data_IF_898645912406
#
_entry.id   IF_898645912406
#
_cell.length_a   1.000
_cell.length_b   1.000
_cell.length_c   1.000
_cell.angle_alpha   90.00
_cell.angle_beta   90.00
_cell.angle_gamma   90.00
#
_symmetry.space_group_name_H-M   'P 1'
#
loop_
_entity.id
_entity.type
_entity.pdbx_description
1 polymer ?
#
# COMPACT_ATOMS: atom_id res chain seq x y z
N UNK A 1 -16.28 8.68 3.37
CA UNK A 1 -15.77 8.92 2.27
C UNK A 1 -16.85 8.27 1.10
N UNK A 2 -17.09 8.53 0.16
CA UNK A 2 -17.77 7.65 -0.62
C UNK A 2 -17.08 6.82 -1.45
N UNK A 3 -16.31 6.77 -1.58
CA UNK A 3 -15.14 5.98 -2.61
C UNK A 3 -14.66 4.79 -1.79
N UNK A 4 -14.98 4.45 -0.79
CA UNK A 4 -15.43 2.79 -0.10
C UNK A 4 -13.84 2.59 0.22
N UNK A 5 -12.72 3.74 0.81
CA UNK A 5 -11.84 2.64 1.28
C UNK A 5 -11.85 1.74 2.28
N UNK A 6 -11.03 0.65 1.76
CA UNK A 6 -11.61 -0.40 2.69
C UNK A 6 -10.25 -0.81 3.20
N UNK A 7 -10.26 -1.14 4.51
CA UNK A 7 -9.08 -1.66 5.42
C UNK A 7 -8.76 -2.43 5.52
N UNK A 8 -7.47 -3.12 5.67
CA UNK A 8 -6.91 -4.03 5.74
C UNK A 8 -5.88 -4.11 6.68
N UNK A 9 -5.05 -5.71 6.93
CA UNK A 9 -4.27 -5.30 7.72
C UNK A 9 -3.30 -6.69 7.41
N UNK A 10 -1.85 -6.81 7.34
CA UNK A 10 -1.22 -7.79 7.24
C UNK A 10 -0.11 -7.90 8.80
N UNK A 11 0.21 -9.60 8.92
CA UNK A 11 0.81 -10.25 9.94
C UNK A 11 2.37 -9.96 9.75
N UNK A 12 3.07 -10.39 10.56
CA UNK A 12 4.58 -10.54 10.48
C UNK A 12 5.01 -11.48 11.68
N UNK A 13 6.14 -12.37 11.64
CA UNK A 13 6.34 -12.68 12.96
C UNK A 13 6.19 -14.20 12.87
N UNK A 14 6.37 -14.33 14.34
CA UNK A 14 6.19 -15.79 15.00
C UNK A 14 4.76 -16.45 15.31
N UNK A 15 3.98 -15.38 15.76
CA UNK A 15 3.03 -15.80 16.17
C UNK A 15 2.01 -15.84 15.04
N UNK A 16 2.29 -15.22 13.65
CA UNK A 16 1.40 -15.75 12.33
C UNK A 16 1.65 -17.07 12.07
N UNK A 17 2.91 -17.87 12.39
CA UNK A 17 3.15 -19.27 11.59
C UNK A 17 2.76 -20.04 13.17
N UNK A 18 2.90 -19.74 13.87
CA UNK A 18 2.27 -20.27 15.16
C UNK A 18 0.96 -20.67 15.02
N UNK A 19 0.10 -19.51 15.03
CA UNK A 19 -1.78 -20.07 14.54
C UNK A 19 -1.94 -20.39 13.53
N UNK A 20 -0.83 -20.55 12.72
CA UNK A 20 -1.16 -21.55 11.44
C UNK A 20 -2.10 -20.35 10.14
N UNK A 21 -1.65 -18.69 10.31
CA UNK A 21 -2.12 -17.83 9.48
C UNK A 21 -1.19 -18.26 7.78
N UNK A 22 -2.17 -17.96 6.99
CA UNK A 22 -1.70 -18.53 5.61
C UNK A 22 -1.32 -17.36 4.93
N UNK A 23 0.27 -17.23 4.37
CA UNK A 23 0.71 -16.60 3.35
C UNK A 23 1.20 -17.05 2.17
N UNK A 24 0.33 -17.99 1.68
CA UNK A 24 0.19 -18.70 0.07
C UNK A 24 -0.80 -18.68 -0.70
N UNK A 25 -0.72 -19.53 -1.42
CA UNK A 25 -1.97 -19.39 -2.08
C UNK A 25 -3.29 -19.32 -1.75
N UNK A 26 -4.11 -18.53 -2.16
CA UNK A 26 -5.44 -18.13 -1.76
C UNK A 26 -5.56 -17.26 0.09
N UNK A 27 -4.14 -17.10 0.73
CA UNK A 27 -4.50 -16.54 1.74
C UNK A 27 -5.55 -15.78 2.39
N UNK A 28 -5.94 -14.74 1.25
CA UNK A 28 -7.14 -13.93 2.12
C UNK A 28 -8.03 -14.54 2.28
N UNK A 29 -8.80 -15.76 1.76
CA UNK A 29 -9.79 -16.87 1.81
C UNK A 29 -9.69 -17.74 3.03
N UNK A 30 -8.52 -17.99 2.97
CA UNK A 30 -8.39 -18.70 3.80
C UNK A 30 -8.67 -19.04 5.15
N UNK A 31 -9.93 -19.85 5.91
CA UNK A 31 -10.42 -19.60 7.34
C UNK A 31 -9.91 -18.59 8.27
N UNK A 32 -9.13 -19.40 8.83
CA UNK A 32 -8.10 -18.59 9.65
C UNK A 32 -7.77 -17.41 9.62
N UNK A 33 -7.38 -16.80 8.10
CA UNK A 33 -6.99 -15.31 7.88
C UNK A 33 -8.20 -14.44 7.36
N UNK A 34 -9.14 -14.72 7.48
CA UNK A 34 -10.45 -14.58 7.22
C UNK A 34 -11.49 -13.87 8.38
N UNK A 35 -11.01 -14.91 9.30
CA UNK A 35 -11.82 -14.47 10.93
C UNK A 35 -11.21 -12.83 11.15
N UNK A 36 -10.04 -12.74 10.85
CA UNK A 36 -9.41 -11.40 11.28
C UNK A 36 -10.23 -10.33 10.59
N UNK A 37 -10.09 -10.65 9.36
CA UNK A 37 -11.24 -9.62 8.45
C UNK A 37 -12.36 -9.67 8.49
N UNK A 38 -13.25 -10.50 9.16
CA UNK A 38 -14.83 -10.57 9.72
C UNK A 38 -14.40 -10.17 10.83
N UNK A 39 -13.35 -9.78 11.75
CA UNK A 39 -13.48 -9.65 13.21
C UNK A 39 -13.28 -7.96 12.88
N UNK A 40 -12.23 -7.31 12.04
CA UNK A 40 -12.50 -6.01 11.84
C UNK A 40 -13.46 -5.67 11.09
N UNK A 41 -14.57 -6.31 10.72
CA UNK A 41 -15.45 -5.48 10.01
C UNK A 41 -16.67 -5.18 11.37
N UNK A 42 -16.76 -6.45 11.67
CA UNK A 42 -17.10 -6.18 13.38
C UNK A 42 -16.63 -5.22 14.45
N UNK A 43 -15.51 -5.27 14.63
CA UNK A 43 -15.38 -3.85 15.08
C UNK A 43 -15.55 -2.52 14.88
N UNK A 44 -15.09 -2.09 13.33
CA UNK A 44 -15.86 -1.34 12.66
C UNK A 44 -17.17 -1.06 12.82
N UNK A 45 -18.30 -1.77 13.23
CA UNK A 45 -19.40 -1.59 13.36
C UNK A 45 -19.68 -0.93 14.74
N UNK A 46 -19.45 -1.99 15.29
CA UNK A 46 -19.89 -1.87 16.94
C UNK A 46 -19.30 -0.97 17.59
N UNK A 47 -17.76 -0.90 17.89
CA UNK A 47 -16.90 -0.08 18.51
C UNK A 47 -16.45 0.94 16.93
N UNK A 48 -15.70 1.08 16.28
CA UNK A 48 -15.92 2.47 15.68
C UNK A 48 -17.11 3.45 14.79
N UNK A 49 -17.94 2.48 15.70
CA UNK A 49 -19.71 3.50 15.10
C UNK A 49 -19.81 3.29 13.95
N UNK A 50 -18.87 2.55 13.08
CA UNK A 50 -19.66 3.07 11.61
C UNK A 50 -21.32 2.31 11.26
N UNK A 51 -21.77 2.95 10.31
CA UNK A 51 -23.12 2.66 10.46
C UNK A 51 -23.25 2.79 8.28
N UNK A 52 -23.93 2.32 8.17
CA UNK A 52 -24.51 2.51 6.36
C UNK A 52 -25.28 3.08 6.17
N UNK A 53 -24.89 4.37 4.93
CA UNK A 53 -25.62 5.36 4.56
C UNK A 53 -25.36 6.47 5.84
N UNK A 54 -24.57 6.52 7.15
CA UNK A 54 -24.20 7.74 7.59
C UNK A 54 -22.47 7.71 7.35
N UNK A 55 -22.12 7.09 8.27
CA UNK A 55 -20.60 7.74 7.96
C UNK A 55 -19.72 6.86 7.32
N UNK A 56 -20.44 5.37 6.85
CA UNK A 56 -20.05 4.22 6.20
C UNK A 56 -20.82 4.35 4.14
N UNK A 57 -20.47 5.55 3.90
CA UNK A 57 -21.09 6.02 3.00
C UNK A 57 -20.24 5.57 1.05
N UNK A 58 -19.85 4.69 1.03
CA UNK A 58 -19.09 4.03 -0.08
C UNK A 58 -20.59 3.82 -1.41
N UNK A 59 -20.26 4.64 -2.51
CA UNK A 59 -20.99 4.94 -3.42
C UNK A 59 -21.96 3.30 -4.01
N UNK A 60 -20.87 2.39 -3.74
CA UNK A 60 -21.47 0.73 -4.42
C UNK A 60 -20.77 0.10 -3.26
N UNK A 61 -20.79 0.41 -2.05
CA UNK A 61 -20.48 -0.25 -0.63
C UNK A 61 -19.22 -0.38 -0.79
N UNK A 62 -18.67 -1.13 0.38
CA UNK A 62 -17.42 -1.34 0.98
C UNK A 62 -16.90 -2.75 0.78
N UNK A 63 -16.14 -3.16 0.00
CA UNK A 63 -15.29 -4.64 0.34
C UNK A 63 -15.34 -4.92 2.00
N UNK A 64 -15.65 -6.62 2.05
CA UNK A 64 -14.84 -6.67 3.60
C UNK A 64 -13.49 -6.45 3.80
N UNK A 65 -13.04 -5.93 4.78
CA UNK A 65 -11.81 -5.78 5.12
C UNK A 65 -10.66 -7.43 5.38
N UNK A 66 -10.12 -7.18 4.76
CA UNK A 66 -9.19 -8.45 4.85
C UNK A 66 -7.75 -8.83 5.78
N UNK A 67 -7.10 -10.15 6.17
CA UNK A 67 -5.64 -10.04 6.29
C UNK A 67 -5.23 -10.83 5.00
N UNK A 68 -3.81 -10.43 5.45
CA UNK A 68 -2.93 -10.94 4.48
C UNK A 68 -1.94 -11.31 5.63
N UNK A 69 -0.51 -12.30 5.01
CA UNK A 69 0.30 -12.59 5.65
C UNK A 69 1.87 -12.22 4.98
N UNK A 70 2.33 -11.55 5.35
CA UNK A 70 3.76 -11.84 4.70
C UNK A 70 4.88 -12.80 5.00
N UNK A 71 5.58 -13.71 4.06
CA UNK A 71 6.04 -14.65 3.91
C UNK A 71 7.29 -14.23 4.32
N UNK A 72 8.00 -13.99 5.73
CA UNK A 72 9.01 -13.53 6.37
C UNK A 72 9.94 -14.68 5.36
N UNK A 73 9.91 -15.67 5.78
CA UNK A 73 10.87 -16.65 5.15
C UNK A 73 11.44 -16.44 3.84
N UNK A 74 10.69 -16.01 2.97
CA UNK A 74 10.66 -15.70 1.53
C UNK A 74 11.11 -14.36 1.07
N UNK A 75 10.88 -13.50 2.14
CA UNK A 75 11.66 -12.33 1.93
C UNK A 75 12.85 -12.38 2.64
N UNK A 76 13.19 -13.18 3.68
CA UNK A 76 14.68 -13.43 3.57
C UNK A 76 15.52 -14.45 2.68
N UNK A 77 14.82 -15.09 2.06
CA UNK A 77 15.56 -16.15 1.23
C UNK A 77 16.72 -15.18 0.08
N UNK A 78 15.77 -14.06 -0.33
CA UNK A 78 15.82 -13.38 -1.76
C UNK A 78 16.71 -12.14 -0.86
N UNK A 79 17.13 -12.05 0.34
CA UNK A 79 17.92 -10.91 1.27
C UNK A 79 16.94 -9.63 1.22
N UNK A 80 16.12 -9.26 1.00
CA UNK A 80 15.18 -8.84 1.50
C UNK A 80 14.36 -8.73 3.17
N UNK A 81 14.61 -7.73 3.73
CA UNK A 81 13.45 -7.30 5.19
C UNK A 81 12.85 -8.13 5.20
N UNK A 82 11.75 -8.41 6.07
CA UNK A 82 10.26 -8.43 6.35
C UNK A 82 10.33 -7.25 6.28
N UNK A 83 8.60 -6.48 6.40
CA UNK A 83 8.29 -5.20 6.23
C UNK A 83 8.55 -4.86 7.93
N UNK A 84 7.81 -5.64 8.89
CA UNK A 84 8.52 -5.10 10.10
C UNK A 84 9.71 -4.85 10.59
N UNK A 85 10.86 -5.68 10.20
CA UNK A 85 12.27 -5.17 10.36
C UNK A 85 12.47 -3.62 9.40
N UNK A 86 11.47 -3.66 8.44
CA UNK A 86 12.03 -1.99 7.72
C UNK A 86 11.00 -1.14 8.41
N UNK A 87 10.68 -1.44 9.47
CA UNK A 87 9.62 -0.34 10.49
C UNK A 87 10.41 -0.38 11.98
N UNK A 88 12.07 -0.85 12.00
CA UNK A 88 12.30 -1.48 13.09
C UNK A 88 12.10 -2.27 14.76
N UNK A 89 11.24 -3.08 14.06
CA UNK A 89 11.28 -4.54 14.68
C UNK A 89 12.12 -5.72 14.39
N UNK A 90 12.38 -6.20 15.51
CA UNK A 90 13.13 -7.36 15.47
C UNK A 90 12.82 -8.34 14.61
N UNK A 91 13.65 -9.63 13.73
CA UNK A 91 12.96 -10.75 13.23
C UNK A 91 11.69 -11.39 14.12
N UNK A 92 12.46 -11.40 14.89
CA UNK A 92 11.56 -12.53 15.39
C UNK A 92 10.03 -11.90 16.87
N UNK A 93 9.63 -10.53 16.39
CA UNK A 93 8.69 -9.76 16.93
C UNK A 93 7.60 -10.29 16.02
N UNK A 94 6.59 -10.42 16.68
CA UNK A 94 5.17 -10.51 15.97
C UNK A 94 4.86 -8.84 15.85
N UNK A 95 4.06 -8.79 14.67
CA UNK A 95 3.32 -7.20 14.63
C UNK A 95 2.45 -7.26 13.91
N UNK A 96 1.55 -6.20 13.99
CA UNK A 96 0.28 -5.71 12.82
C UNK A 96 0.49 -4.90 12.45
N UNK A 97 0.22 -4.69 11.62
CA UNK A 97 0.45 -3.60 10.15
C UNK A 97 -1.17 -3.13 9.45
N UNK A 98 -1.84 -2.30 9.65
CA UNK A 98 -3.01 -1.71 9.14
C UNK A 98 -2.69 -0.52 7.64
N UNK A 99 -3.60 -0.77 6.86
CA UNK A 99 -3.53 0.05 5.91
C UNK A 99 -4.87 0.37 5.54
N UNK A 100 -5.13 0.60 3.88
CA UNK A 100 -6.50 1.18 3.29
C UNK A 100 -5.74 0.63 2.22
N UNK A 101 -7.18 0.06 1.01
CA UNK A 101 -6.81 0.32 -0.12
C UNK A 101 -8.49 0.50 -0.61
N UNK A 102 -8.06 1.81 -1.82
CA UNK A 102 -9.22 2.02 -2.63
C UNK A 102 -9.70 0.96 -3.82
N UNK A 103 -8.33 0.06 -4.15
CA UNK A 103 -8.53 -0.66 -5.10
C UNK A 103 -8.38 -1.75 -5.00
N UNK A 104 -8.55 -2.85 -5.55
CA UNK A 104 -8.40 -4.28 -5.41
C UNK A 104 -7.67 -4.83 -6.43
N UNK A 105 -8.17 -4.59 -8.17
CA UNK A 105 -7.78 -4.23 -9.29
C UNK A 105 -7.39 -5.95 -9.67
N UNK A 106 -7.07 -6.24 -11.02
CA UNK A 106 -6.74 -7.54 -11.38
C UNK A 106 -5.13 -7.61 -10.71
N UNK A 107 -4.31 -8.60 -11.16
CA UNK A 107 -3.60 -9.06 -10.90
C UNK A 107 -2.19 -8.70 -12.04
N UNK A 108 -0.92 -8.32 -11.91
CA UNK A 108 -0.23 -8.49 -13.57
C UNK A 108 0.46 -9.89 -13.60
N UNK A 109 0.96 -10.05 -14.48
CA UNK A 109 1.81 -11.39 -14.82
C UNK A 109 2.84 -11.11 -15.27
N UNK A 110 3.94 -11.22 -14.83
CA UNK A 110 5.44 -10.74 -15.36
C UNK A 110 5.66 -12.13 -16.33
N UNK A 111 6.07 -11.74 -17.61
CA UNK A 111 6.23 -12.91 -18.30
C UNK A 111 7.63 -12.91 -18.77
N UNK A 112 8.54 -12.63 -17.70
CA UNK A 112 9.92 -12.80 -18.43
C UNK A 112 10.74 -12.71 -16.63
N UNK A 113 11.92 -13.52 -16.75
CA UNK A 113 12.63 -13.30 -15.30
C UNK A 113 13.55 -11.83 -15.60
N UNK A 114 13.35 -11.01 -16.17
CA UNK A 114 14.48 -9.57 -16.18
C UNK A 114 13.77 -8.84 -15.29
N UNK A 115 15.09 -8.32 -14.01
CA UNK A 115 13.84 -7.77 -13.11
C UNK A 115 14.19 -6.29 -13.69
N UNK A 116 14.33 -5.75 -14.57
CA UNK A 116 14.16 -4.32 -15.41
C UNK A 116 12.83 -4.36 -15.66
N UNK A 117 12.52 -5.17 -16.20
CA UNK A 117 11.00 -5.13 -17.34
C UNK A 117 9.94 -5.67 -15.97
N UNK A 118 10.40 -6.44 -15.13
CA UNK A 118 9.19 -6.41 -13.82
C UNK A 118 8.98 -4.96 -13.06
N UNK A 119 10.13 -4.64 -13.00
CA UNK A 119 10.44 -3.22 -12.98
C UNK A 119 9.42 -2.27 -13.11
N UNK A 120 9.39 -2.35 -14.85
CA UNK A 120 8.97 -1.39 -15.71
C UNK A 120 7.20 -1.67 -16.14
N UNK A 121 6.51 -2.85 -15.18
CA UNK A 121 5.78 -3.34 -15.12
C UNK A 121 4.96 -2.76 -14.41
N UNK A 122 5.41 -3.19 -12.95
CA UNK A 122 5.17 -2.58 -11.69
C UNK A 122 4.83 -0.87 -11.95
N UNK A 123 5.54 0.12 -11.87
CA UNK A 123 5.76 1.10 -12.60
C UNK A 123 4.36 1.45 -13.61
N UNK A 124 3.93 0.50 -13.82
CA UNK A 124 2.99 0.85 -15.36
C UNK A 124 1.72 0.28 -14.26
N UNK A 125 1.78 -0.96 -13.53
CA UNK A 125 0.50 -0.95 -12.60
C UNK A 125 0.52 -0.06 -12.01
N UNK A 126 0.90 1.03 -10.81
CA UNK A 126 1.07 1.67 -10.36
C UNK A 126 0.56 2.93 -10.91
N UNK A 127 1.06 2.74 -11.83
CA UNK A 127 0.30 4.41 -13.42
C UNK A 127 -1.11 3.79 -13.87
N UNK A 128 -1.39 2.60 -13.85
CA UNK A 128 -3.13 1.83 -14.10
C UNK A 128 -3.67 2.50 -12.69
N UNK A 129 -3.34 1.96 -11.93
CA UNK A 129 -4.20 1.83 -10.58
C UNK A 129 -4.08 2.97 -9.64
N UNK A 130 -4.09 4.44 -10.22
CA UNK A 130 -4.25 5.17 -9.72
C UNK A 130 -5.71 5.35 -8.69
N UNK A 131 -5.25 6.43 -7.68
CA UNK A 131 -6.37 6.99 -6.75
C UNK A 131 -7.49 7.47 -7.65
N UNK A 132 -8.61 7.35 -7.60
CA UNK A 132 -9.73 8.42 -7.99
C UNK A 132 -9.24 8.43 -9.77
N UNK A 133 -9.78 7.44 -10.74
CA UNK A 133 -9.81 7.89 -12.08
C UNK A 133 -8.67 8.32 -12.44
N UNK A 134 -7.82 7.67 -12.91
CA UNK A 134 -6.39 8.15 -13.21
C UNK A 134 -5.99 9.12 -12.63
N UNK A 135 -5.95 9.50 -11.14
CA UNK A 135 -5.15 10.55 -10.06
C UNK A 135 -6.25 11.74 -10.41
N UNK A 136 -7.42 11.82 -10.16
CA UNK A 136 -7.82 12.80 -10.20
C UNK A 136 -7.76 13.77 -8.55
N UNK A 137 -7.13 13.16 -7.70
CA UNK A 137 -7.11 13.36 -6.28
C UNK A 137 -4.90 13.53 -6.54
N UNK A 138 -4.56 13.06 -5.24
CA UNK A 138 -3.23 13.37 -4.96
C UNK A 138 -2.46 12.75 -6.13
N UNK A 139 -1.45 12.92 -6.97
CA UNK A 139 -0.58 12.40 -7.96
C UNK A 139 0.12 11.38 -7.29
N UNK A 140 0.66 11.40 -5.99
CA UNK A 140 1.53 10.39 -5.40
C UNK A 140 0.90 10.00 -4.04
N UNK A 141 0.31 8.32 -4.47
CA UNK A 141 -0.32 7.80 -3.41
C UNK A 141 0.44 7.33 -2.60
N UNK A 142 0.07 6.20 -1.35
CA UNK A 142 0.19 4.92 -0.19
C UNK A 142 -0.07 4.27 -1.76
N UNK A 143 0.78 3.13 -1.67
CA UNK A 143 1.03 1.82 -2.59
C UNK A 143 1.67 0.50 -1.54
N UNK A 144 0.61 -0.60 -1.52
CA UNK A 144 0.92 -1.90 -1.12
C UNK A 144 1.05 -2.91 -2.27
N UNK A 145 2.74 -3.49 -2.77
CA UNK A 145 2.64 -4.07 -3.86
C UNK A 145 2.95 -5.63 -2.98
N UNK A 146 1.76 -6.48 -3.69
CA UNK A 146 1.59 -7.94 -3.23
C UNK A 146 2.93 -8.34 -4.24
N UNK A 147 3.94 -9.19 -3.70
CA UNK A 147 4.65 -10.08 -4.86
C UNK A 147 4.60 -11.44 -4.64
N UNK A 148 4.74 -12.04 -5.64
CA UNK A 148 5.05 -13.44 -5.56
C UNK A 148 6.51 -13.99 -4.92
N UNK A 149 6.83 -15.12 -4.72
CA UNK A 149 7.88 -15.37 -4.14
C UNK A 149 9.14 -15.56 -5.41
N UNK A 150 8.63 -16.00 -6.41
CA UNK A 150 9.14 -16.06 -7.59
C UNK A 150 9.54 -14.17 -8.13
N UNK A 151 8.29 -13.60 -8.49
CA UNK A 151 8.83 -11.99 -8.98
C UNK A 151 9.67 -11.63 -7.68
N UNK A 152 9.76 -12.05 -6.23
CA UNK A 152 10.48 -11.42 -5.46
C UNK A 152 12.47 -11.61 -5.60
N UNK A 153 11.92 -12.76 -5.60
CA UNK A 153 13.53 -13.55 -6.30
C UNK A 153 14.08 -13.12 -7.64
N UNK A 154 13.44 -12.75 -8.92
CA UNK A 154 13.92 -12.21 -10.10
C UNK A 154 13.87 -10.82 -9.61
N UNK A 155 13.67 -9.90 -8.80
CA UNK A 155 13.96 -8.67 -8.68
C UNK A 155 15.19 -8.48 -7.61
N UNK A 156 15.52 -9.13 -6.79
CA UNK A 156 15.96 -9.14 -5.92
C UNK A 156 17.88 -9.17 -6.99
N UNK A 157 17.48 -9.81 -7.80
CA UNK A 157 19.32 -9.87 -8.80
C UNK A 157 19.88 -8.62 -8.69
N UNK A 158 18.66 -7.45 -9.02
CA UNK A 158 19.04 -6.40 -9.53
C UNK A 158 18.97 -5.62 -8.71
N UNK A 159 17.67 -5.37 -7.73
CA UNK A 159 17.57 -4.93 -6.79
C UNK A 159 17.51 -5.15 -4.82
N UNK A 160 18.82 -5.36 -4.65
CA UNK A 160 19.46 -5.77 -3.58
C UNK A 160 18.80 -5.08 -2.02
N UNK A 161 17.77 -4.41 -2.04
CA UNK A 161 16.54 -3.89 -1.08
C UNK A 161 15.21 -3.81 -1.61
N UNK A 162 14.52 -3.26 -1.06
CA UNK A 162 12.94 -3.01 -1.38
C UNK A 162 13.29 -1.53 -1.36
N UNK A 163 14.14 -1.15 -0.99
CA UNK A 163 14.55 0.94 -0.77
C UNK A 163 15.01 1.13 -1.82
N UNK A 164 15.89 0.22 -2.84
CA UNK A 164 16.24 0.00 -3.88
C UNK A 164 15.40 -0.28 -4.92
N UNK A 165 14.23 -1.21 -5.06
CA UNK A 165 13.14 -1.29 -6.20
C UNK A 165 12.21 0.23 -5.95
N UNK A 166 12.32 0.66 -4.54
CA UNK A 166 11.16 2.12 -4.49
C UNK A 166 11.65 3.08 -5.77
N UNK A 167 13.19 3.27 -5.35
CA UNK A 167 13.57 4.58 -6.05
C UNK A 167 13.72 4.14 -7.43
N UNK A 168 14.03 2.61 -8.00
CA UNK A 168 13.34 2.75 -9.31
C UNK A 168 12.29 2.98 -10.28
N UNK A 169 11.37 2.93 -9.24
CA UNK A 169 9.87 2.81 -9.45
C UNK A 169 9.80 3.81 -9.39
N UNK A 170 9.71 4.68 -8.45
CA UNK A 170 9.62 6.53 -8.58
C UNK A 170 10.26 7.04 -9.62
N UNK A 171 11.14 6.82 -10.06
CA UNK A 171 11.71 7.37 -11.37
C UNK A 171 11.11 7.18 -12.89
N UNK A 172 10.71 5.80 -12.75
CA UNK A 172 9.77 5.12 -14.07
C UNK A 172 8.33 5.33 -13.92
N UNK A 173 7.56 5.27 -12.29
CA UNK A 173 6.15 5.61 -12.65
C UNK A 173 5.67 6.75 -12.35
N UNK A 174 5.46 7.24 -14.29
CA UNK A 174 5.13 8.65 -14.46
C UNK A 174 3.88 8.01 -15.82
N UNK A 175 2.94 10.14 -15.47
CA UNK A 175 2.00 9.51 -16.16
C UNK A 175 2.07 10.69 -17.17
N UNK A 176 2.19 10.58 -18.44
CA UNK A 176 1.88 11.94 -19.21
C UNK A 176 1.08 12.97 -19.16
N UNK A 177 1.60 14.26 -18.47
CA UNK A 177 0.74 15.44 -18.35
C UNK A 177 -0.33 15.52 -18.80
N UNK A 178 -0.48 15.16 -20.10
CA UNK A 178 -2.10 15.84 -20.89
C UNK A 178 -2.78 14.34 -20.23
N UNK A 179 -2.84 13.53 -20.52
CA UNK A 179 -3.59 12.41 -19.49
C UNK A 179 -3.41 13.11 -18.10
N UNK A 180 -2.61 13.11 -16.91
CA UNK A 180 -2.90 13.43 -15.59
C UNK A 180 -3.81 14.99 -15.45
N UNK A 181 -3.53 15.78 -16.78
CA UNK A 181 -4.29 17.16 -16.65
C UNK A 181 -5.83 16.83 -17.29
N UNK A 182 -6.18 16.07 -18.12
CA UNK A 182 -8.01 15.55 -18.58
C UNK A 182 -8.08 15.00 -17.40
N UNK A 183 -7.66 13.66 -17.07
CA UNK A 183 -8.23 13.03 -15.49
C UNK A 183 -8.40 13.92 -14.64
N UNK A 184 -7.94 14.86 -14.25
CA UNK A 184 -7.74 15.76 -12.89
C UNK A 184 -8.59 16.77 -13.34
N UNK A 185 -9.02 17.31 -14.35
CA UNK A 185 -9.92 18.21 -14.78
C UNK A 185 -11.40 17.24 -15.01
N UNK A 186 -11.76 16.68 -15.29
CA UNK A 186 -12.90 15.93 -15.27
C UNK A 186 -13.44 14.75 -14.12
N UNK A 187 -12.35 14.55 -13.95
CA UNK A 187 -12.74 12.75 -13.00
C UNK A 187 -12.62 13.83 -11.39
N UNK A 188 -12.66 15.35 -11.11
CA UNK A 188 -12.26 15.70 -9.98
C UNK A 188 -13.59 15.46 -8.70
N UNK A 189 -13.07 14.33 -7.56
CA UNK A 189 -14.48 14.40 -6.94
C UNK A 189 -14.86 16.01 -6.16
N UNK A 190 -14.04 16.81 -6.23
CA UNK A 190 -14.57 17.94 -4.91
C UNK A 190 -14.85 19.46 -5.42
N UNK A 191 -14.98 19.19 -6.99
CA UNK A 191 -15.47 20.84 -7.47
C UNK A 191 -15.97 20.46 -8.95
N UNK A 192 -17.18 20.69 -9.10
CA UNK A 192 -18.27 20.82 -10.40
C UNK A 192 -17.82 22.33 -10.89
N UNK A 193 -16.81 22.42 -11.81
CA UNK A 193 -16.26 23.31 -12.66
C UNK A 193 -17.47 24.13 -13.63
N UNK A 194 -18.09 24.85 -12.94
CA UNK A 194 -18.96 25.62 -14.51
C UNK A 194 -17.70 26.04 -15.82
N UNK A 195 -17.82 25.17 -16.42
CA UNK A 195 -16.88 25.31 -17.83
C UNK A 195 -16.80 26.61 -18.57
N UNK A 196 -17.23 27.49 -17.61
CA UNK A 196 -17.03 29.18 -18.24
C UNK A 196 -15.45 29.68 -17.70
N UNK A 197 -14.61 29.13 -16.39
CA UNK A 197 -13.67 29.81 -16.19
C UNK A 197 -12.28 29.70 -16.41
N UNK A 198 -12.00 28.13 -17.02
CA UNK A 198 -10.81 27.89 -16.86
C UNK A 198 -10.66 26.97 -18.32
N UNK A 199 -10.19 27.08 -19.11
CA UNK A 199 -10.11 26.21 -20.21
C UNK A 199 -8.61 25.10 -19.90
N UNK A 200 -9.26 23.77 -20.50
CA UNK A 200 -8.27 22.58 -20.37
C UNK A 200 -6.52 23.14 -20.50
N UNK A 201 -6.13 23.33 -21.32
CA UNK A 201 -4.86 24.34 -21.41
C UNK A 201 -4.44 24.84 -20.13
N UNK A 202 -5.56 25.81 -19.60
CA UNK A 202 -4.62 26.46 -18.54
C UNK A 202 -4.82 25.54 -17.06
N UNK A 203 -5.25 24.96 -16.68
CA UNK A 203 -5.19 23.44 -16.32
C UNK A 203 -4.04 22.54 -15.99
N UNK A 204 -3.59 22.27 -17.39
CA UNK A 204 -2.58 21.50 -17.67
C UNK A 204 -0.84 22.42 -17.31
N UNK A 205 -1.47 23.58 -17.71
CA UNK A 205 -0.33 24.17 -17.15
C UNK A 205 -0.23 24.31 -15.49
N UNK A 206 -1.55 24.48 -15.04
CA UNK A 206 -1.34 24.28 -13.54
C UNK A 206 -0.89 23.15 -12.67
N UNK A 207 -1.79 22.32 -13.06
CA UNK A 207 -1.15 20.46 -13.05
C UNK A 207 0.06 20.96 -13.43
N UNK A 208 0.84 21.41 -14.47
CA UNK A 208 2.36 21.21 -14.63
C UNK A 208 3.53 21.64 -13.96
N UNK A 209 3.06 22.94 -13.00
CA UNK A 209 3.75 23.68 -11.73
C UNK A 209 3.33 22.81 -10.71
N UNK A 210 2.12 22.47 -10.21
CA UNK A 210 1.89 22.00 -8.78
C UNK A 210 2.53 20.47 -8.77
N UNK A 211 2.71 20.10 -9.57
CA UNK A 211 2.42 18.90 -9.83
C UNK A 211 3.71 17.81 -10.57
N UNK A 212 5.04 19.08 -10.26
CA UNK A 212 6.54 18.67 -10.67
C UNK A 212 6.48 17.80 -12.27
N UNK A 213 5.82 18.42 -13.28
CA UNK A 213 5.69 17.67 -14.78
C UNK A 213 7.04 18.32 -15.16
N UNK A 214 8.28 16.93 -15.57
CA UNK A 214 9.44 17.23 -16.08
C UNK A 214 9.24 16.18 -17.78
N UNK A 215 10.14 16.73 -18.65
CA UNK A 215 10.42 16.41 -19.95
C UNK A 215 11.38 15.10 -19.54
N UNK A 216 10.70 14.03 -19.32
CA UNK A 216 11.19 12.67 -19.50
C UNK A 216 11.56 12.01 -20.30
N UNK A 217 12.44 10.77 -20.86
CA UNK A 217 12.29 9.52 -21.53
C UNK A 217 10.53 8.98 -21.44
N UNK A 218 10.49 8.44 -22.82
CA UNK A 218 8.80 8.34 -22.71
C UNK A 218 9.00 6.99 -22.44
N UNK A 219 8.13 6.48 -21.08
CA UNK A 219 7.89 5.37 -20.52
C UNK A 219 7.64 4.15 -21.89
N UNK A 220 8.07 2.86 -20.81
CA UNK A 220 8.16 1.60 -21.96
C UNK A 220 7.38 1.53 -22.17
N UNK A 221 5.77 1.63 -21.49
CA UNK A 221 4.69 1.36 -21.71
C UNK A 221 3.96 2.36 -23.32
N UNK A 222 4.66 3.17 -23.84
CA UNK A 222 4.36 4.38 -24.60
C UNK A 222 5.38 4.34 -25.73
N UNK A 223 6.53 3.53 -25.52
CA UNK A 223 7.17 3.83 -26.89
C UNK A 223 6.49 3.66 -27.90
N UNK A 224 5.93 2.48 -28.13
CA UNK A 224 4.95 2.86 -29.46
C UNK A 224 4.17 3.86 -30.56
N UNK A 225 4.40 4.90 -29.35
CA UNK A 225 4.07 6.07 -29.90
C UNK A 225 5.03 6.89 -30.62
N UNK A 226 6.77 6.63 -30.60
CA UNK A 226 7.80 6.59 -31.54
C UNK A 226 8.01 8.26 -30.70
N UNK A 227 7.37 9.24 -29.85
CA UNK A 227 8.12 9.70 -29.03
C UNK A 227 9.15 9.65 -28.29
N UNK A 228 10.38 10.04 -28.26
CA UNK A 228 11.33 10.02 -27.78
C UNK A 228 11.46 10.04 -26.19
N UNK A 229 10.63 11.09 -26.01
CA UNK A 229 10.29 12.16 -24.69
C UNK A 229 9.17 13.09 -24.60
N UNK A 230 8.36 12.79 -23.16
CA UNK A 230 7.37 13.02 -23.24
C UNK A 230 6.95 14.11 -21.83
N UNK A 231 5.96 15.14 -21.89
CA UNK A 231 6.03 15.88 -20.04
C UNK A 231 5.42 15.28 -19.15
N UNK A 232 5.80 14.63 -18.02
CA UNK A 232 5.37 13.57 -17.48
C UNK A 232 5.28 14.26 -15.65
N UNK A 233 4.21 13.75 -15.07
CA UNK A 233 4.40 13.99 -13.71
C UNK A 233 4.61 12.43 -12.92
N UNK A 234 5.47 12.72 -12.00
CA UNK A 234 5.45 11.64 -11.36
C UNK A 234 4.18 11.16 -10.49
N UNK A 235 4.35 9.64 -10.29
CA UNK A 235 3.13 9.30 -9.72
C UNK A 235 3.32 8.36 -8.40
N UNK A 236 4.72 8.05 -8.15
CA UNK A 236 5.00 7.44 -6.92
C UNK A 236 5.85 8.74 -5.96
N UNK A 237 6.26 8.24 -4.92
CA UNK A 237 6.88 9.35 -3.72
C UNK A 237 7.67 7.91 -2.95
N UNK A 238 9.39 8.36 -2.82
CA UNK A 238 9.71 7.71 -1.65
C UNK A 238 9.27 7.68 -0.16
N UNK A 239 9.34 6.51 0.56
CA UNK A 239 8.49 6.30 1.41
C UNK A 239 7.14 5.86 1.45
N UNK A 240 6.10 5.62 0.47
CA UNK A 240 5.03 5.84 0.31
C UNK A 240 4.49 4.48 -0.34
N UNK A 241 5.79 3.44 -0.62
CA UNK A 241 5.36 2.14 -1.19
C UNK A 241 5.87 0.68 0.29
N UNK A 242 4.81 0.11 -0.16
CA UNK A 242 4.90 -1.25 0.57
C UNK A 242 5.18 -2.41 -0.28
N UNK A 243 6.19 -3.30 -0.11
CA UNK A 243 6.57 -4.25 -0.91
C UNK A 243 6.09 -5.43 0.38
N UNK A 244 5.38 -6.26 0.41
CA UNK A 244 5.41 -7.74 0.88
C UNK A 244 5.38 -8.68 0.03
N UNK A 245 6.21 -10.10 0.32
CA UNK A 245 6.28 -10.79 -0.15
C UNK A 245 5.09 -12.15 0.14
N UNK A 246 4.49 -12.52 -0.70
CA UNK A 246 3.58 -13.33 -0.56
C UNK A 246 2.95 -13.91 -1.27
N UNK A 247 1.88 -14.89 -0.90
CA UNK A 247 1.06 -15.86 -1.75
C UNK A 247 1.94 -17.09 -2.61
N UNK A 248 1.39 -17.49 -3.97
CA UNK A 248 1.63 -18.79 -3.90
C UNK A 248 3.34 -18.54 -4.64
N UNK A 249 3.60 -19.59 -4.17
CA UNK A 249 5.06 -19.43 -4.54
C UNK A 249 5.93 -20.32 -5.79
N UNK A 250 4.59 -20.85 -6.74
CA UNK A 250 5.00 -21.47 -8.07
C UNK A 250 4.18 -20.43 -9.11
N UNK A 251 4.16 -19.57 -8.80
CA UNK A 251 3.12 -18.22 -9.93
C UNK A 251 3.84 -17.20 -9.77
N UNK A 252 4.41 -16.44 -10.90
CA UNK A 252 5.10 -14.60 -11.41
C UNK A 252 3.43 -14.11 -11.05
N UNK A 253 3.25 -13.65 -9.78
CA UNK A 253 2.22 -12.54 -9.95
C UNK A 253 3.00 -11.18 -8.85
N UNK A 254 2.14 -10.03 -9.54
CA UNK A 254 2.06 -9.17 -8.95
C UNK A 254 0.73 -8.21 -8.21
N UNK A 255 0.76 -7.33 -7.47
CA UNK A 255 -0.16 -6.66 -7.09
C UNK A 255 0.14 -5.45 -6.43
N UNK A 256 -0.58 -4.31 -7.29
CA UNK A 256 -0.84 -2.76 -7.01
C UNK A 256 -1.71 -2.35 -6.39
N UNK A 257 -1.81 -2.51 -4.90
CA UNK A 257 -2.99 -1.80 -4.33
C UNK A 257 -2.95 -0.07 -4.12
N UNK A 258 -3.32 0.27 -4.38
CA UNK A 258 -3.67 2.32 -4.28
C UNK A 258 -4.42 2.38 -2.72
N UNK A 259 -3.99 2.96 -1.74
CA UNK A 259 -4.26 3.24 -0.29
C UNK A 259 -3.88 4.24 0.34
N UNK A 260 -3.95 4.18 1.52
CA UNK A 260 -3.53 4.91 2.76
C UNK A 260 -2.26 4.47 3.28
N UNK A 261 -1.75 5.14 4.29
CA UNK A 261 -0.33 4.87 4.34
C UNK A 261 -1.14 3.73 5.40
N UNK A 262 0.12 3.17 6.16
CA UNK A 262 0.58 1.98 6.93
C UNK A 262 0.62 2.64 8.11
N UNK A 263 0.24 1.87 9.37
CA UNK A 263 0.66 1.69 10.57
C UNK A 263 0.97 0.53 11.26
N UNK A 264 1.97 0.07 12.01
CA UNK A 264 2.84 -1.05 12.63
C UNK A 264 2.44 -0.79 13.73
N UNK A 265 2.19 -2.18 14.68
CA UNK A 265 1.88 -2.55 15.89
C UNK A 265 2.72 -3.31 16.34
N UNK A 266 3.54 -3.39 17.59
CA UNK A 266 3.53 -4.68 17.48
C UNK A 266 2.92 -6.08 18.82
N UNK A 267 2.39 -6.72 18.36
CA UNK A 267 1.43 -7.70 19.17
C UNK A 267 1.97 -8.24 20.50
N UNK A 268 1.89 -7.48 21.70
CA UNK A 268 1.70 -7.71 22.66
C UNK A 268 1.64 -9.12 23.47
N UNK A 269 1.99 -9.97 23.58
CA UNK A 269 1.57 -11.14 24.21
C UNK A 269 1.54 -11.38 25.62
N UNK A 270 0.77 -12.30 26.38
CA UNK A 270 0.68 -12.42 27.44
C UNK A 270 1.80 -13.10 27.94
N UNK A 271 2.28 -13.04 29.62
CA UNK A 271 3.52 -14.18 29.81
C UNK A 271 3.41 -14.93 30.49
N UNK A 272 2.06 -15.68 30.07
CA UNK A 272 2.15 -17.22 29.62
C UNK A 272 1.30 -17.68 28.71
N UNK A 273 1.65 -17.16 27.60
CA UNK A 273 1.27 -17.60 26.06
C UNK A 273 1.54 -19.13 25.93
N UNK A 274 2.81 -19.50 26.40
CA UNK A 274 3.24 -20.39 25.69
C UNK A 274 2.88 -22.06 26.56
N UNK A 275 2.18 -21.82 27.93
CA UNK A 275 1.41 -22.25 28.71
C UNK A 275 0.15 -22.27 27.91
N UNK A 276 -0.51 -21.10 27.49
CA UNK A 276 -2.32 -21.36 27.18
C UNK A 276 -1.73 -21.46 25.31
N UNK A 277 -1.07 -22.04 24.48
CA UNK A 277 -0.83 -22.61 23.25
C UNK A 277 -0.21 -24.04 23.42
N UNK A 278 0.46 -24.68 24.72
CA UNK A 278 0.53 -25.61 24.65
C UNK A 278 -0.82 -26.41 25.35
N UNK A 279 -1.48 -25.85 25.83
CA UNK A 279 -3.38 -26.27 26.34
C UNK A 279 -3.97 -26.57 24.98
N UNK A 280 -3.66 -26.33 23.81
CA UNK A 280 -4.53 -25.84 22.72
C UNK A 280 -3.76 -26.76 21.53
N UNK A 281 -2.69 -27.48 22.03
CA UNK A 281 -1.64 -28.86 21.39
C UNK A 281 -0.68 -27.62 20.27
N UNK A 282 -0.18 -26.31 20.56
CA UNK A 282 0.29 -25.37 20.15
C UNK A 282 2.04 -25.70 20.37
N UNK A 283 3.16 -25.66 19.18
CA UNK A 283 4.35 -26.06 20.56
C UNK A 283 4.69 -24.22 20.47
N UNK A 284 5.45 -24.12 21.28
CA UNK A 284 6.09 -22.43 22.01
C UNK A 284 6.51 -21.67 20.46
N UNK A 285 6.34 -20.69 21.23
CA UNK A 285 6.54 -19.57 20.08
C UNK A 285 7.71 -20.03 19.51
N UNK A 286 8.95 -19.82 20.29
CA UNK A 286 10.85 -19.66 20.04
C UNK A 286 10.44 -21.00 18.65
N UNK A 287 9.75 -21.82 18.54
CA UNK A 287 9.99 -23.40 17.52
C UNK A 287 9.17 -22.51 16.35
N UNK A 288 8.87 -21.22 16.22
CA UNK A 288 9.06 -20.64 15.15
C UNK A 288 9.30 -19.40 14.43
N UNK A 289 10.56 -19.17 15.14
CA UNK A 289 11.75 -18.22 14.96
C UNK A 289 12.37 -18.50 13.86
N UNK A 290 12.96 -17.64 13.03
CA UNK A 290 13.68 -17.39 11.82
C UNK A 290 14.85 -16.96 12.45
N UNK A 291 15.99 -17.39 11.32
CA UNK A 291 17.11 -17.27 11.56
C UNK A 291 17.81 -15.99 10.30
N UNK A 292 18.03 -15.13 10.49
CA UNK A 292 19.11 -14.27 9.67
C UNK A 292 20.11 -13.20 10.09
N UNK A 293 21.12 -12.81 9.15
CA UNK A 293 22.12 -12.06 9.87
C UNK A 293 21.56 -10.30 9.53
N UNK A 294 20.56 -10.01 9.20
CA UNK A 294 19.56 -8.73 8.42
C UNK A 294 19.23 -8.40 9.80
N UNK A 295 19.80 -6.98 9.98
CA UNK A 295 19.57 -5.91 10.73
C UNK A 295 18.34 -4.76 10.50
N UNK A 296 17.17 -5.13 11.70
CA UNK A 296 15.77 -4.41 11.29
C UNK A 296 16.31 -2.36 10.85
N UNK A 297 15.75 -2.09 10.47
CA UNK A 297 16.03 -0.42 9.91
C UNK A 297 16.17 0.23 11.27
N UNK A 298 16.42 1.46 11.42
CA UNK A 298 15.96 2.36 12.03
C UNK A 298 14.76 3.42 11.65
N UNK A 299 13.47 3.32 12.96
CA UNK A 299 12.63 4.04 11.72
C UNK A 299 12.61 5.55 10.90
N UNK A 300 12.39 5.19 9.51
CA UNK A 300 12.34 6.08 9.15
C UNK A 300 11.23 7.36 9.18
N UNK A 301 11.57 8.46 8.97
CA UNK A 301 10.72 9.85 9.25
C UNK A 301 9.55 9.55 8.65
N UNK A 302 8.65 9.84 8.79
CA UNK A 302 7.05 9.70 7.52
C UNK A 302 7.59 10.66 6.66
N UNK A 303 6.99 10.39 5.42
CA UNK A 303 6.79 10.72 4.38
C UNK A 303 6.34 12.59 4.55
N UNK A 304 6.92 13.60 4.07
CA UNK A 304 6.47 14.93 3.92
C UNK A 304 5.03 14.42 2.92
N UNK A 305 3.81 14.53 3.80
CA UNK A 305 2.91 14.98 3.06
C UNK A 305 2.76 15.71 1.68
N UNK A 306 2.08 15.68 0.27
CA UNK A 306 2.34 16.47 -0.84
C UNK A 306 1.23 17.39 -0.14
N UNK A 307 2.07 18.35 -0.67
CA UNK A 307 1.54 19.70 -0.25
C UNK A 307 0.88 20.59 -1.47
N UNK A 308 -0.54 20.43 -1.79
CA UNK A 308 -0.98 21.54 -3.07
C UNK A 308 -1.95 22.08 -2.04
N UNK A 309 -1.97 23.57 -2.65
CA UNK A 309 -2.77 24.46 -2.40
C UNK A 309 -3.84 24.30 -2.34
N UNK A 310 -4.93 24.61 -1.27
CA UNK A 310 -6.33 24.12 -1.34
C UNK A 310 -6.77 22.31 -0.86
N UNK A 311 -5.81 21.82 -1.25
CA UNK A 311 -6.52 19.86 -0.67
C UNK A 311 -5.48 19.80 1.10
N UNK A 312 -6.29 19.68 2.04
CA UNK A 312 -5.93 19.60 3.13
C UNK A 312 -5.01 18.51 3.52
N UNK A 313 -3.59 18.64 3.17
CA UNK A 313 -2.80 17.24 3.41
C UNK A 313 -2.65 16.29 4.87
N UNK A 314 -2.19 15.84 5.29
CA UNK A 314 -2.09 14.42 6.05
C UNK A 314 -1.90 15.36 7.37
N UNK A 315 -3.11 15.89 8.06
CA UNK A 315 -3.09 16.59 9.71
C UNK A 315 -3.09 15.17 10.47
N UNK A 316 -2.60 14.33 10.45
CA UNK A 316 -2.19 13.53 11.48
C UNK A 316 -1.24 13.50 12.86
N UNK A 317 -0.89 14.54 13.07
CA UNK A 317 -0.74 15.68 13.50
C UNK A 317 -1.42 16.29 14.81
N UNK A 318 -2.57 16.20 14.52
CA UNK A 318 -3.38 17.26 15.64
C UNK A 318 -3.83 16.29 16.52
N UNK A 319 -3.16 16.63 18.00
CA UNK A 319 -4.19 15.59 18.93
C UNK A 319 -5.20 16.09 18.73
N UNK A 320 -6.42 15.33 18.88
CA UNK A 320 -8.13 16.47 19.26
C UNK A 320 -8.03 17.26 20.36
N UNK A 321 -8.42 18.35 19.67
CA UNK A 321 -8.48 19.98 20.93
C UNK A 321 -9.52 18.83 22.02
N UNK A 322 -9.83 18.66 23.26
CA UNK A 322 -11.16 18.36 23.80
C UNK A 322 -11.21 19.74 24.06
N UNK A 323 -12.90 19.19 23.61
CA UNK A 323 -14.01 20.43 23.73
C UNK A 323 -13.73 20.78 24.86
N UNK A 324 -13.96 21.91 25.27
CA UNK A 324 -13.87 23.05 26.45
C UNK A 324 -15.46 22.92 26.73
N UNK A 325 -15.91 22.31 28.05
CA UNK A 325 -16.80 22.56 28.34
C UNK A 325 -17.54 23.96 28.59
N UNK A 326 -18.67 24.13 27.85
CA UNK A 326 -19.20 24.89 28.17
C UNK A 326 -19.86 25.08 29.45
N UNK A 327 -19.76 26.60 30.67
CA UNK A 327 -20.67 26.06 32.10
C UNK A 327 -22.50 26.06 31.50
N UNK A 328 -23.32 25.44 32.59
CA UNK A 328 -24.15 25.38 31.88
C UNK A 328 -25.29 27.25 32.63
N UNK A 329 -25.70 27.14 31.52
CA UNK A 329 -27.21 28.45 32.05
C UNK A 329 -28.48 27.91 32.66
#
# INVERSE_FOLDING_TARGET
STHAWTPYVWLNGPVARQLGLDSGQGEISEPKNAVLGRFISLALLNLGGYKVKENRMGTFGYLTPWCLVENDQAALDVGWKPYHMQRGFSLNESTLSAASAINWGNNLVPATADAVRIKDMMAWDAVEKQQMAVGSGMPCVYRTFLLTPDVAKALSRTYSTKDALEQALVETARVPLAQRAFANYWGNPGSSFDGGQASLARHQARVAQEEHAATTATPPWLEWTGAASLETVPAMQEGKSVFLVTGDPTRNKELCLPGGGSVTVKIVLPADWDALMAERGYQPLSSFYLKSDLRPDRPKPLPKGYSRPGVRGDRQNQRPRRPSARPPQ
#
